data_IF_562894866835
#
_entry.id   IF_562894866835
#
_cell.length_a   1.000
_cell.length_b   1.000
_cell.length_c   1.000
_cell.angle_alpha   90.00
_cell.angle_beta   90.00
_cell.angle_gamma   90.00
#
_symmetry.space_group_name_H-M   'P 1'
#
loop_
_entity.id
_entity.type
_entity.pdbx_description
1 polymer ?
#
# COMPACT_ATOMS: atom_id res chain seq x y z
N UNK A 1 16.93 -14.19 -3.56
CA UNK A 1 15.79 -13.24 -2.72
C UNK A 1 16.32 -11.80 -3.59
N UNK A 2 15.05 -11.71 -4.24
CA UNK A 2 15.08 -10.65 -4.91
C UNK A 2 15.03 -9.03 -3.94
N UNK A 3 15.99 -7.43 -4.38
CA UNK A 3 15.47 -6.92 -4.07
C UNK A 3 14.08 -6.66 -3.92
N UNK A 4 13.57 -5.46 -2.53
CA UNK A 4 12.50 -4.68 -2.19
C UNK A 4 12.04 -4.14 -3.47
N UNK A 5 12.85 -3.23 -3.99
CA UNK A 5 12.46 -2.15 -5.24
C UNK A 5 12.22 -3.27 -6.39
N UNK A 6 13.09 -4.78 -6.84
CA UNK A 6 12.41 -5.51 -7.71
C UNK A 6 11.18 -6.72 -6.87
N UNK A 7 10.76 -6.61 -6.17
CA UNK A 7 9.85 -6.98 -5.50
C UNK A 7 8.50 -5.82 -5.73
N UNK A 8 8.65 -5.11 -5.19
CA UNK A 8 7.27 -3.72 -5.23
C UNK A 8 7.61 -3.54 -6.82
N UNK A 9 8.20 -3.63 -8.13
CA UNK A 9 7.79 -3.36 -8.83
C UNK A 9 7.12 -4.39 -9.60
N UNK A 10 7.36 -5.85 -9.28
CA UNK A 10 6.76 -7.05 -10.23
C UNK A 10 5.49 -6.83 -9.48
N UNK A 11 5.22 -6.92 -8.16
CA UNK A 11 3.79 -6.26 -7.66
C UNK A 11 3.20 -5.10 -7.60
N UNK A 12 3.61 -4.75 -8.19
CA UNK A 12 2.84 -3.76 -8.52
C UNK A 12 1.28 -3.55 -9.70
N UNK A 13 2.22 -4.33 -10.59
CA UNK A 13 1.12 -4.72 -11.39
C UNK A 13 0.20 -5.17 -11.58
N UNK A 14 0.50 -5.96 -10.50
CA UNK A 14 -0.88 -7.09 -10.28
C UNK A 14 -1.76 -6.08 -8.92
N UNK A 15 -1.00 -5.72 -8.38
CA UNK A 15 -1.99 -4.67 -7.02
C UNK A 15 -2.93 -3.77 -7.86
N UNK A 16 -2.09 -3.22 -8.93
CA UNK A 16 -2.41 -1.70 -9.60
C UNK A 16 -3.69 -2.13 -10.33
N UNK A 17 -4.37 -3.36 -10.55
CA UNK A 17 -5.54 -3.97 -11.20
C UNK A 17 -5.97 -4.29 -10.12
N UNK A 18 -6.18 -3.99 -8.89
CA UNK A 18 -7.25 -3.94 -7.68
C UNK A 18 -7.77 -3.12 -7.90
N UNK A 19 -8.95 -2.81 -7.64
CA UNK A 19 -10.11 -1.75 -6.82
C UNK A 19 -9.70 -1.24 -6.08
N UNK A 20 -9.32 0.33 -6.03
CA UNK A 20 -9.07 0.95 -5.07
C UNK A 20 -7.64 1.28 -4.62
N UNK A 21 -6.54 0.62 -5.08
CA UNK A 21 -5.28 0.47 -5.56
C UNK A 21 -4.89 1.96 -5.96
N UNK A 22 -4.34 3.20 -5.80
CA UNK A 22 -3.68 3.95 -6.56
C UNK A 22 -2.43 4.28 -6.84
N UNK A 23 -1.96 3.61 -6.19
CA UNK A 23 0.14 3.73 -6.33
C UNK A 23 0.72 2.59 -5.14
N UNK A 24 1.88 2.36 -5.54
CA UNK A 24 2.59 1.63 -4.36
C UNK A 24 4.17 2.52 -4.40
N UNK A 25 4.85 1.90 -3.38
CA UNK A 25 5.90 3.26 -2.93
C UNK A 25 6.94 2.33 -1.96
N UNK A 26 8.22 2.59 -1.73
CA UNK A 26 8.53 2.30 -1.05
C UNK A 26 8.96 2.72 0.58
N UNK A 27 8.70 2.30 1.46
CA UNK A 27 8.73 3.04 2.82
C UNK A 27 9.46 2.24 3.90
N UNK A 28 9.16 2.98 5.37
CA UNK A 28 9.86 2.49 6.29
C UNK A 28 9.03 1.88 7.35
N UNK A 29 8.96 0.73 7.74
CA UNK A 29 8.37 0.32 8.85
C UNK A 29 8.78 -0.01 10.41
N UNK A 30 9.38 0.72 11.54
CA UNK A 30 9.66 0.49 12.16
C UNK A 30 11.19 0.32 11.99
N UNK A 31 11.87 1.11 11.41
CA UNK A 31 13.66 1.27 10.97
C UNK A 31 13.32 -0.17 9.46
N UNK A 32 12.53 -0.85 9.03
CA UNK A 32 12.49 -1.47 8.18
C UNK A 32 11.69 -1.09 6.76
N UNK A 33 12.86 -1.50 5.95
CA UNK A 33 12.16 -1.26 4.50
C UNK A 33 11.11 -2.00 4.46
N UNK A 34 9.82 -1.11 3.63
CA UNK A 34 8.80 -1.93 3.19
C UNK A 34 7.79 -1.27 2.08
N UNK A 35 7.11 -2.78 1.59
CA UNK A 35 6.51 -1.64 0.28
C UNK A 35 5.08 -1.05 0.97
N UNK A 36 5.17 0.02 0.61
CA UNK A 36 3.26 0.61 0.62
C UNK A 36 2.99 0.23 -0.44
N UNK A 37 1.57 0.29 -0.33
CA UNK A 37 0.38 0.04 -1.29
C UNK A 37 -0.48 1.25 -0.63
N UNK A 38 -0.97 2.54 -1.40
CA UNK A 38 -1.91 3.19 -1.47
C UNK A 38 -2.92 2.92 -1.75
N UNK A 39 -4.31 3.23 -0.72
CA UNK A 39 -5.68 2.46 -1.46
C UNK A 39 -6.47 4.01 -0.96
N UNK A 40 -7.37 4.01 -1.68
CA UNK A 40 -8.88 5.19 -2.17
C UNK A 40 -9.90 4.47 -1.15
N UNK A 41 -9.35 3.96 -0.55
CA UNK A 41 -11.22 2.72 -0.50
C UNK A 41 -11.25 1.75 0.69
N UNK A 42 -12.14 1.30 1.10
CA UNK A 42 -11.57 0.67 2.39
C UNK A 42 -10.82 -0.55 2.43
N UNK A 43 -9.73 -0.57 3.17
CA UNK A 43 -8.61 -0.84 3.22
C UNK A 43 -8.97 -2.59 3.46
N UNK A 44 -10.20 -2.96 4.39
CA UNK A 44 -10.41 -4.48 5.17
C UNK A 44 -10.53 -4.60 3.61
N UNK A 45 -11.28 -4.24 2.37
CA UNK A 45 -11.62 -5.29 1.42
C UNK A 45 -10.18 -5.91 0.87
N UNK A 46 -9.25 -5.10 0.26
CA UNK A 46 -8.03 -5.56 -0.05
C UNK A 46 -7.05 -6.20 1.12
N UNK A 47 -7.12 -6.16 2.12
CA UNK A 47 -6.43 -7.16 2.98
C UNK A 47 -6.06 -8.38 3.06
N UNK A 48 -7.51 -8.96 2.30
CA UNK A 48 -7.79 -10.39 1.84
C UNK A 48 -7.07 -10.26 1.02
N UNK A 49 -6.31 -9.63 0.06
CA UNK A 49 -5.78 -9.64 -1.49
C UNK A 49 -4.69 -9.54 -1.46
N UNK A 50 -3.81 -8.73 -0.37
CA UNK A 50 -2.67 -8.24 -0.70
C UNK A 50 -2.03 -8.16 0.69
N UNK A 51 -0.84 -9.33 0.77
CA UNK A 51 -0.58 -9.97 1.80
C UNK A 51 0.30 -8.90 2.60
N UNK A 52 1.06 -9.35 3.75
CA UNK A 52 1.15 -8.31 4.71
C UNK A 52 2.99 -8.66 4.80
N UNK A 53 2.96 -9.60 3.53
CA UNK A 53 4.64 -9.98 3.40
C UNK A 53 4.77 -10.58 2.39
N UNK A 54 5.34 -10.29 1.32
CA UNK A 54 6.00 -11.05 0.14
C UNK A 54 7.36 -11.17 -0.42
N UNK A 55 8.04 -12.25 -0.36
CA UNK A 55 9.40 -12.65 -0.50
C UNK A 55 10.25 -11.71 0.58
N UNK A 56 9.83 -11.99 1.94
CA UNK A 56 10.62 -11.82 2.91
C UNK A 56 10.51 -10.10 3.05
N UNK A 57 10.01 -9.39 2.23
CA UNK A 57 9.34 -7.82 3.02
C UNK A 57 8.07 -8.16 3.11
N UNK A 58 7.94 -6.66 4.04
CA UNK A 58 6.79 -6.10 5.02
C UNK A 58 5.65 -5.44 3.95
N UNK A 59 4.49 -5.70 3.72
CA UNK A 59 3.89 -5.04 2.65
C UNK A 59 2.88 -4.15 4.39
N UNK A 60 2.48 -2.74 3.79
CA UNK A 60 1.90 -2.25 4.62
C UNK A 60 0.90 -1.27 3.57
N UNK A 61 -0.50 -1.74 3.69
CA UNK A 61 -1.51 -0.78 2.74
C UNK A 61 -1.82 0.64 4.01
N UNK A 62 -1.72 1.60 2.75
CA UNK A 62 -1.99 2.98 3.50
C UNK A 62 -3.36 3.73 2.43
N UNK A 63 -4.14 4.40 3.98
CA UNK A 63 -5.18 4.63 2.87
C UNK A 63 -5.22 6.03 2.78
N UNK A 64 -4.99 6.59 1.21
CA UNK A 64 -4.96 7.96 0.82
C UNK A 64 -5.96 8.21 1.27
N UNK A 65 -5.87 9.95 1.55
CA UNK A 65 -7.25 10.65 2.32
C UNK A 65 -7.39 11.48 1.51
N UNK A 66 -7.78 10.89 -0.22
CA UNK A 66 -8.43 11.77 -1.00
C UNK A 66 -9.89 12.17 -0.50
N UNK A 67 -10.51 11.22 0.42
CA UNK A 67 -11.86 11.36 0.84
C UNK A 67 -11.50 12.41 2.35
N UNK A 68 -10.61 12.84 2.93
CA UNK A 68 -10.24 13.14 4.22
C UNK A 68 -10.68 14.87 3.41
N UNK A 69 -10.79 15.36 2.17
CA UNK A 69 -10.71 16.47 2.23
C UNK A 69 -11.74 17.20 3.05
N UNK A 70 -12.51 16.61 3.05
CA UNK A 70 -13.52 17.26 3.61
C UNK A 70 -13.32 17.03 5.35
N UNK A 71 -12.97 15.85 5.40
CA UNK A 71 -12.65 15.31 6.11
C UNK A 71 -12.18 16.13 6.89
N UNK A 72 -11.05 16.56 6.10
CA UNK A 72 -10.31 16.86 6.52
C UNK A 72 -10.74 18.36 7.99
N UNK A 73 -11.07 18.28 6.91
CA UNK A 73 -11.34 19.31 7.53
C UNK A 73 -11.56 19.28 8.57
N UNK A 74 -11.85 18.88 7.99
CA UNK A 74 -12.03 19.34 8.94
C UNK A 74 -11.38 18.67 10.04
N UNK A 75 -10.78 18.62 9.55
CA UNK A 75 -10.72 18.62 10.13
C UNK A 75 -10.60 19.64 10.44
N UNK A 76 -10.57 19.87 10.02
CA UNK A 76 -10.36 20.16 10.01
C UNK A 76 -10.24 20.11 10.81
#
# INVERSE_FOLDING_TARGET
MRSIEEVQEAFTREWMDLPGVVGTGIGRYEDVPCIKVFVAGPIEELEERIPDEVEGHRVVLEQTGRFHARDAVSSS
#
